data_IF_929961328556
#
_entry.id   IF_929961328556
#
_cell.length_a   1.000
_cell.length_b   1.000
_cell.length_c   1.000
_cell.angle_alpha   90.00
_cell.angle_beta   90.00
_cell.angle_gamma   90.00
#
_symmetry.space_group_name_H-M   'P 1'
#
loop_
_entity.id
_entity.type
_entity.pdbx_description
1 polymer ?
#
# COMPACT_ATOMS: atom_id res chain seq x y z
N UNK A 1 11.89 16.98 23.49
CA UNK A 1 12.25 17.94 22.24
C UNK A 1 10.97 18.96 22.18
N UNK A 2 11.00 20.39 22.25
CA UNK A 2 9.94 20.90 22.16
C UNK A 2 9.20 20.88 20.66
N UNK A 3 9.25 19.90 19.58
CA UNK A 3 9.15 19.94 18.18
C UNK A 3 7.53 19.61 18.20
N UNK A 4 7.09 20.66 17.89
CA UNK A 4 5.73 20.87 17.26
C UNK A 4 5.80 20.24 15.57
N UNK A 5 4.91 19.71 15.57
CA UNK A 5 4.63 18.89 14.22
C UNK A 5 3.68 19.84 13.76
N UNK A 6 3.34 19.67 11.98
CA UNK A 6 1.99 19.99 11.69
C UNK A 6 1.10 18.75 11.12
N UNK A 7 1.89 17.52 10.94
CA UNK A 7 0.82 16.93 10.70
C UNK A 7 1.89 15.61 10.76
N UNK A 8 1.46 14.51 11.75
CA UNK A 8 1.56 13.20 11.66
C UNK A 8 1.04 12.42 11.10
N UNK A 9 1.99 11.45 10.52
CA UNK A 9 0.95 10.43 9.39
C UNK A 9 1.42 9.03 9.79
N UNK A 10 0.53 8.03 10.13
CA UNK A 10 0.46 7.13 10.98
C UNK A 10 0.41 5.89 9.97
N UNK A 11 0.76 4.87 9.36
CA UNK A 11 1.15 3.65 8.47
C UNK A 11 1.46 4.49 7.25
N UNK A 12 2.63 3.24 6.35
CA UNK A 12 2.85 3.58 5.22
C UNK A 12 1.96 3.28 3.53
N UNK A 13 0.68 3.30 4.30
CA UNK A 13 -0.19 2.41 3.35
C UNK A 13 -0.52 3.50 1.90
N UNK A 14 -0.64 3.43 0.43
CA UNK A 14 -0.19 4.26 -0.44
C UNK A 14 -0.83 5.77 -0.36
N UNK A 15 -2.14 5.75 0.35
CA UNK A 15 -3.10 6.91 0.73
C UNK A 15 -2.30 8.06 1.37
N UNK A 16 -1.84 7.28 2.66
CA UNK A 16 -0.93 7.91 3.84
C UNK A 16 0.52 8.66 3.12
N UNK A 17 1.23 7.36 2.45
CA UNK A 17 2.31 8.27 1.94
C UNK A 17 2.41 9.43 0.49
N UNK A 18 1.63 9.34 -0.17
CA UNK A 18 0.91 10.16 -1.16
C UNK A 18 0.63 11.76 -0.33
N UNK A 19 -0.38 11.52 0.56
CA UNK A 19 -0.92 12.08 1.34
C UNK A 19 0.18 13.14 2.46
N UNK A 20 1.53 12.48 2.82
CA UNK A 20 2.92 13.00 3.56
C UNK A 20 3.56 13.60 2.58
N UNK A 21 3.86 13.47 1.41
CA UNK A 21 4.55 13.60 -0.20
C UNK A 21 3.71 15.02 -0.11
N UNK A 22 2.60 15.20 -0.36
CA UNK A 22 1.88 16.49 -0.89
C UNK A 22 1.81 17.60 0.87
N UNK A 23 1.92 17.13 1.96
CA UNK A 23 1.87 17.97 2.78
C UNK A 23 3.19 18.45 3.00
N UNK A 24 4.20 18.02 2.62
CA UNK A 24 5.78 18.23 2.55
C UNK A 24 6.14 18.88 1.70
N UNK A 25 5.55 18.64 -0.01
CA UNK A 25 5.69 19.82 -1.04
C UNK A 25 4.80 20.92 -0.64
N UNK A 26 3.55 20.93 0.19
CA UNK A 26 2.95 22.48 0.76
C UNK A 26 3.57 22.66 1.66
N UNK A 27 5.13 22.49 2.15
CA UNK A 27 5.66 23.49 3.42
C UNK A 27 5.47 22.91 4.30
N UNK A 28 4.60 21.67 4.74
CA UNK A 28 3.99 21.32 6.37
C UNK A 28 5.21 20.62 6.61
N UNK A 29 5.65 21.18 7.79
CA UNK A 29 6.11 19.97 8.75
C UNK A 29 5.88 18.25 9.10
N UNK A 30 6.06 17.20 8.59
CA UNK A 30 5.87 16.66 8.82
C UNK A 30 6.56 15.43 9.12
N UNK A 31 5.72 14.43 10.11
CA UNK A 31 6.49 13.18 11.12
C UNK A 31 5.57 12.25 10.54
N UNK A 32 6.21 10.87 9.25
CA UNK A 32 5.58 9.90 9.00
C UNK A 32 6.32 8.33 9.83
N UNK A 33 5.02 8.28 10.63
CA UNK A 33 5.99 6.82 11.11
C UNK A 33 4.97 5.79 10.90
N UNK A 34 5.39 4.37 10.93
CA UNK A 34 4.68 3.26 10.87
C UNK A 34 5.57 1.75 12.00
N UNK A 35 4.51 1.08 12.68
CA UNK A 35 4.81 -0.02 13.09
C UNK A 35 5.72 -1.20 12.30
N UNK A 36 5.43 -0.90 11.23
CA UNK A 36 5.88 -1.94 9.95
C UNK A 36 7.39 -1.54 9.69
N UNK A 37 8.33 -2.72 9.20
CA UNK A 37 9.65 -2.11 9.31
C UNK A 37 9.60 -2.09 7.56
N UNK A 38 8.34 -1.90 6.71
CA UNK A 38 8.65 -1.94 5.17
C UNK A 38 7.29 -0.90 5.01
N UNK A 39 8.04 -0.46 3.55
CA UNK A 39 6.71 0.34 3.00
C UNK A 39 5.65 -0.11 2.65
N UNK A 40 4.33 0.44 2.40
CA UNK A 40 2.89 0.03 1.62
C UNK A 40 2.14 -0.47 2.25
N UNK A 41 2.10 -1.18 3.78
CA UNK A 41 1.19 -1.75 4.84
C UNK A 41 0.50 -2.54 4.54
N UNK A 42 -0.88 -2.90 4.31
CA UNK A 42 -1.58 -3.94 3.86
C UNK A 42 -1.61 -4.15 1.64
N UNK A 43 -1.16 -2.47 1.48
CA UNK A 43 -0.87 -2.94 0.48
C UNK A 43 1.03 -3.37 -0.10
N UNK A 44 1.42 -3.93 0.99
CA UNK A 44 2.84 -4.33 0.77
C UNK A 44 3.33 -5.36 -0.74
N UNK A 45 4.28 -5.00 -1.44
CA UNK A 45 4.95 -5.65 -2.38
C UNK A 45 5.97 -6.44 -1.88
N UNK A 46 6.02 -7.92 -1.61
CA UNK A 46 6.70 -8.80 -1.47
C UNK A 46 7.86 -9.28 -2.56
N UNK A 47 8.90 -9.54 -1.98
CA UNK A 47 10.37 -9.78 -2.25
C UNK A 47 11.59 -9.99 -1.79
N UNK A 48 12.38 -10.91 -1.65
CA UNK A 48 12.52 -12.03 -2.94
C UNK A 48 10.98 -12.80 -2.59
N UNK A 49 10.97 -14.01 -3.53
CA UNK A 49 9.34 -14.88 -3.74
C UNK A 49 9.46 -15.77 -2.29
N UNK A 50 10.64 -16.46 -1.89
CA UNK A 50 10.96 -16.90 -0.38
C UNK A 50 10.17 -16.25 0.84
N UNK A 51 10.20 -14.61 0.47
CA UNK A 51 9.37 -14.25 1.79
C UNK A 51 8.38 -14.38 1.55
N UNK A 52 7.52 -14.26 0.67
CA UNK A 52 6.25 -14.62 0.18
C UNK A 52 5.65 -15.74 0.62
N UNK A 53 6.43 -16.74 0.24
CA UNK A 53 6.29 -18.42 0.84
C UNK A 53 6.41 -18.60 2.76
N UNK A 54 7.48 -17.88 3.25
CA UNK A 54 7.21 -17.38 4.36
C UNK A 54 6.21 -16.69 4.94
N UNK A 55 5.28 -16.02 4.77
CA UNK A 55 4.46 -14.45 5.23
C UNK A 55 3.51 -15.50 5.06
N UNK A 56 3.25 -16.50 3.99
CA UNK A 56 1.97 -17.11 3.75
C UNK A 56 2.26 -18.39 4.57
N UNK A 57 3.53 -18.85 5.12
CA UNK A 57 3.34 -19.90 6.12
C UNK A 57 3.40 -21.47 5.21
N UNK A 58 3.76 -21.19 3.44
CA UNK A 58 3.61 -21.98 2.41
C UNK A 58 4.79 -23.22 3.10
N UNK A 59 4.36 -24.72 3.04
CA UNK A 59 5.07 -25.63 3.67
C UNK A 59 6.32 -26.51 2.27
N UNK A 60 6.66 -25.25 1.30
CA UNK A 60 6.94 -25.83 0.70
C UNK A 60 7.94 -24.83 -0.06
N UNK A 61 9.21 -24.89 -0.34
CA UNK A 61 9.99 -23.91 -0.87
C UNK A 61 9.61 -23.48 -1.73
N UNK A 62 9.78 -22.33 -2.56
CA UNK A 62 9.58 -22.36 -3.95
C UNK A 62 10.44 -22.97 -5.16
N UNK A 63 9.41 -23.75 -6.45
CA UNK A 63 10.50 -24.77 -6.90
C UNK A 63 11.25 -23.87 -7.75
N UNK A 64 12.26 -24.77 -7.96
CA UNK A 64 13.33 -24.06 -8.87
C UNK A 64 13.07 -23.58 -10.14
N UNK A 65 11.80 -23.90 -11.02
CA UNK A 65 11.24 -23.87 -12.35
C UNK A 65 11.06 -22.71 -12.03
N UNK A 66 10.55 -22.01 -11.19
CA UNK A 66 10.88 -20.69 -10.74
C UNK A 66 11.47 -19.51 -11.28
N UNK A 67 12.38 -19.91 -11.44
CA UNK A 67 13.23 -19.39 -11.55
C UNK A 67 14.27 -18.54 -10.68
N UNK A 68 14.66 -17.55 -10.46
CA UNK A 68 15.96 -16.60 -9.33
C UNK A 68 14.43 -15.76 -8.83
N UNK A 69 14.44 -16.09 -7.23
CA UNK A 69 13.73 -15.05 -6.56
C UNK A 69 13.52 -14.00 -6.20
N UNK A 70 14.53 -13.68 -6.68
CA UNK A 70 14.58 -11.51 -6.91
C UNK A 70 14.05 -11.41 -8.20
N UNK A 71 14.21 -11.98 -9.04
CA UNK A 71 12.97 -11.48 -10.04
C UNK A 71 10.97 -11.42 -9.84
N UNK A 72 11.05 -12.11 -9.02
CA UNK A 72 9.64 -11.77 -8.88
C UNK A 72 9.28 -11.34 -7.40
N UNK A 73 7.98 -10.08 -7.63
CA UNK A 73 7.76 -9.18 -6.57
C UNK A 73 6.08 -9.25 -6.73
N UNK A 74 5.65 -9.57 -5.73
CA UNK A 74 4.10 -10.47 -5.36
C UNK A 74 3.21 -9.05 -4.84
N UNK A 75 2.54 -8.57 -5.67
CA UNK A 75 1.47 -7.39 -4.67
C UNK A 75 0.52 -8.15 -4.13
N UNK A 76 0.08 -7.73 -2.44
CA UNK A 76 -0.76 -7.89 -1.65
C UNK A 76 -2.11 -8.02 -2.32
N UNK A 77 -2.23 -6.30 -2.73
CA UNK A 77 -3.39 -6.14 -3.14
C UNK A 77 -3.24 -4.95 -4.37
N UNK A 78 -3.12 -6.17 -5.44
CA UNK A 78 -3.12 -5.40 -7.21
C UNK A 78 -4.65 -4.19 -7.37
N UNK A 79 -4.24 -3.29 -7.04
CA UNK A 79 -4.56 -1.79 -7.82
C UNK A 79 -3.96 -1.35 -9.15
N UNK A 80 -4.96 -1.71 -10.33
CA UNK A 80 -4.43 -1.11 -11.43
C UNK A 80 -4.66 0.36 -11.42
N UNK A 81 -3.95 1.14 -11.73
CA UNK A 81 -4.05 2.64 -12.10
C UNK A 81 -4.98 3.12 -13.20
N UNK A 82 -6.05 3.28 -13.37
CA UNK A 82 -6.98 3.79 -14.34
C UNK A 82 -6.59 5.21 -14.75
N UNK A 83 -5.57 5.41 -15.94
CA UNK A 83 -5.44 6.91 -15.91
C UNK A 83 -7.23 7.08 -17.24
N UNK A 84 -7.79 8.13 -17.22
CA UNK A 84 -8.82 8.36 -17.75
C UNK A 84 -9.21 8.00 -18.94
N UNK A 85 -10.19 6.60 -18.63
CA UNK A 85 -10.48 5.64 -19.59
C UNK A 85 -10.38 6.13 -21.22
N UNK A 86 -11.26 7.54 -21.27
CA UNK A 86 -10.96 7.84 -22.97
C UNK A 86 -10.06 7.85 -23.74
N UNK A 87 -8.52 8.82 -23.09
CA UNK A 87 -7.58 9.54 -23.26
C UNK A 87 -7.04 8.37 -22.93
N UNK A 88 -6.95 7.19 -22.29
CA UNK A 88 -5.55 6.32 -21.86
C UNK A 88 -5.58 5.44 -22.76
N UNK A 89 -6.86 4.67 -23.53
CA UNK A 89 -6.94 4.21 -24.51
C UNK A 89 -6.40 4.81 -25.64
N UNK A 90 -6.51 6.11 -25.99
CA UNK A 90 -5.80 7.11 -27.39
C UNK A 90 -4.41 6.91 -26.75
N UNK A 91 -4.19 6.92 -25.67
CA UNK A 91 -2.65 7.29 -25.41
C UNK A 91 -1.68 6.04 -25.40
N UNK A 92 -2.38 4.61 -25.12
CA UNK A 92 -1.39 3.70 -24.41
C UNK A 92 -1.71 2.16 -25.37
N UNK A 93 -3.13 2.88 -26.06
CA UNK A 93 -3.44 1.47 -27.28
C UNK A 93 -4.16 0.08 -26.84
N UNK A 94 -3.53 -0.47 -25.71
CA UNK A 94 -3.78 -2.04 -25.75
C UNK A 94 -4.92 -1.96 -24.67
N UNK A 95 -4.76 -1.08 -22.89
CA UNK A 95 -5.81 -1.14 -22.20
C UNK A 95 -5.31 0.24 -21.30
N UNK A 96 -6.71 0.65 -20.50
CA UNK A 96 -6.69 1.92 -19.82
C UNK A 96 -6.23 2.05 -18.64
N UNK A 97 -5.09 0.82 -18.46
CA UNK A 97 -4.13 0.41 -16.92
C UNK A 97 -3.23 0.54 -17.36
N UNK A 98 -2.27 1.57 -16.29
CA UNK A 98 -0.85 1.13 -15.83
C UNK A 98 -0.45 0.46 -14.80
N UNK A 99 0.64 -0.56 -14.38
CA UNK A 99 1.23 -0.78 -13.66
C UNK A 99 2.64 -0.34 -13.14
N UNK A 100 2.90 -0.16 -12.06
CA UNK A 100 4.56 0.21 -12.15
C UNK A 100 5.37 -1.06 -12.16
N UNK A 101 6.59 -1.19 -12.90
CA UNK A 101 7.45 -1.65 -12.85
C UNK A 101 8.01 -1.91 -11.32
N UNK A 102 7.77 -3.17 -10.60
CA UNK A 102 8.00 -4.08 -9.90
C UNK A 102 7.37 -3.62 -8.59
N UNK A 103 6.16 -3.26 -8.95
CA UNK A 103 5.02 -3.59 -8.20
C UNK A 103 4.20 -2.19 -7.31
N UNK A 104 3.09 -2.64 -6.98
CA UNK A 104 2.60 -1.07 -6.21
C UNK A 104 3.23 -0.35 -4.79
N UNK A 105 4.50 -1.08 -4.35
CA UNK A 105 5.00 -0.38 -3.80
C UNK A 105 5.74 0.31 -3.69
N UNK A 106 6.27 0.60 -4.74
CA UNK A 106 7.13 1.54 -5.53
C UNK A 106 6.59 2.82 -5.31
N UNK A 107 5.09 2.98 -5.48
CA UNK A 107 4.03 4.44 -5.46
C UNK A 107 4.56 5.02 -3.70
N UNK A 108 4.12 4.22 -2.10
CA UNK A 108 4.54 4.01 -1.31
C UNK A 108 6.13 5.12 -1.24
N UNK A 109 7.04 3.99 -1.57
CA UNK A 109 8.56 4.75 -1.42
C UNK A 109 8.58 5.94 -2.30
N UNK A 110 7.81 5.72 -3.11
CA UNK A 110 8.88 7.25 -4.26
C UNK A 110 7.88 8.42 -3.35
N UNK A 111 6.43 8.21 -2.85
CA UNK A 111 6.39 9.20 -1.84
C UNK A 111 6.82 9.44 -0.78
N UNK A 112 7.44 8.87 -0.46
CA UNK A 112 8.46 9.16 1.03
C UNK A 112 9.64 9.46 0.93
N UNK A 113 10.10 9.01 -0.62
CA UNK A 113 11.35 10.10 -1.22
C UNK A 113 11.00 11.41 -0.95
N UNK A 114 10.04 11.80 -2.19
CA UNK A 114 9.15 13.32 -2.40
C UNK A 114 9.38 13.86 -1.02
N UNK A 115 8.66 13.01 -0.08
CA UNK A 115 8.07 13.85 1.19
C UNK A 115 9.97 14.59 2.14
N UNK A 116 10.54 13.46 1.65
CA UNK A 116 12.41 13.78 2.51
C UNK A 116 13.03 14.85 1.91
N UNK A 117 12.83 14.94 0.68
CA UNK A 117 13.37 15.93 -0.32
C UNK A 117 12.95 17.40 0.24
N UNK A 118 11.56 17.61 0.58
CA UNK A 118 10.76 18.81 1.30
C UNK A 118 10.72 18.30 2.71
N UNK A 119 11.72 18.07 3.37
CA UNK A 119 12.15 18.11 4.62
C UNK A 119 10.83 17.09 6.06
N UNK A 120 10.74 16.30 5.17
CA UNK A 120 9.60 15.64 5.82
C UNK A 120 10.38 14.19 6.48
N UNK A 121 10.27 13.82 8.03
CA UNK A 121 10.68 12.63 8.50
C UNK A 121 10.25 11.68 8.34
N UNK A 122 10.88 10.39 7.81
CA UNK A 122 10.25 9.13 7.89
C UNK A 122 10.72 8.16 9.09
N UNK A 123 10.30 7.29 9.98
CA UNK A 123 10.61 6.24 10.48
C UNK A 123 9.65 5.10 10.65
N UNK A 124 10.09 3.95 10.17
CA UNK A 124 9.90 2.80 9.47
C UNK A 124 10.43 1.75 11.49
N UNK A 125 9.38 0.95 11.65
CA UNK A 125 9.55 -0.34 12.86
C UNK A 125 9.55 0.75 13.88
N UNK A 126 8.62 2.28 13.85
CA UNK A 126 8.48 2.83 15.21
C UNK A 126 7.14 2.34 16.06
N UNK A 127 7.05 1.48 17.00
CA UNK A 127 5.24 1.23 17.66
C UNK A 127 4.75 2.22 18.00
N UNK A 128 3.91 2.38 17.76
CA UNK A 128 2.83 3.50 18.33
C UNK A 128 2.32 2.84 19.42
N UNK A 129 2.36 3.43 20.59
CA UNK A 129 1.75 3.41 21.78
C UNK A 129 0.13 3.99 22.23
N UNK A 130 -0.54 5.15 21.79
CA UNK A 130 -1.18 5.90 22.18
C UNK A 130 -1.39 7.11 21.70
N UNK A 131 -2.52 7.22 20.47
CA UNK A 131 -2.85 8.67 19.78
C UNK A 131 -3.58 9.63 21.27
N UNK A 132 -2.66 10.84 21.35
CA UNK A 132 -2.94 11.70 22.90
C UNK A 132 -3.95 12.32 22.58
N UNK A 133 -5.09 12.13 23.36
CA UNK A 133 -6.43 13.22 22.87
C UNK A 133 -6.41 14.30 23.78
N UNK A 134 -6.91 15.47 23.51
CA UNK A 134 -7.19 16.86 24.82
C UNK A 134 -8.68 16.89 24.40
N UNK A 135 -9.67 17.32 24.78
CA UNK A 135 -11.43 18.06 24.60
C UNK A 135 -11.53 17.55 23.35
N UNK A 136 -10.96 16.52 22.99
CA UNK A 136 -11.72 15.99 21.41
C UNK A 136 -10.85 15.89 20.35
N UNK A 137 -9.30 16.93 20.17
CA UNK A 137 -8.81 17.50 19.57
C UNK A 137 -7.19 15.82 19.63
N UNK A 138 -6.84 16.00 18.63
CA UNK A 138 -5.35 15.70 18.29
C UNK A 138 -4.66 15.96 18.87
N UNK A 139 -3.42 15.97 19.99
CA UNK A 139 -2.52 16.77 20.53
C UNK A 139 -0.55 16.14 20.22
N UNK A 140 -0.89 14.80 19.97
CA UNK A 140 -0.01 14.19 19.55
C UNK A 140 0.04 12.42 19.73
N UNK A 141 1.50 11.71 19.55
CA UNK A 141 1.56 10.77 19.40
C UNK A 141 2.69 10.40 20.22
N UNK A 142 2.46 9.04 21.24
CA UNK A 142 3.22 8.49 22.23
C UNK A 142 4.04 7.17 21.39
N UNK A 143 5.28 6.89 21.50
CA UNK A 143 6.11 6.27 20.70
C UNK A 143 7.22 5.96 21.77
N UNK A 144 7.00 4.64 22.42
CA UNK A 144 8.69 4.34 22.79
C UNK A 144 8.88 5.32 23.94
N UNK A 145 8.10 5.55 24.73
CA UNK A 145 7.97 6.61 26.23
C UNK A 145 7.93 8.34 25.48
N UNK A 146 8.27 8.52 24.30
CA UNK A 146 8.72 9.90 24.15
C UNK A 146 6.77 10.45 23.20
N UNK A 147 6.86 11.63 23.37
CA UNK A 147 5.63 12.10 23.00
C UNK A 147 5.88 12.92 21.56
N UNK A 148 5.49 12.97 20.58
CA UNK A 148 5.69 13.67 19.41
C UNK A 148 4.51 14.33 19.37
N UNK A 149 4.19 15.76 19.08
CA UNK A 149 3.04 16.73 19.01
C UNK A 149 2.93 17.15 18.11
N UNK A 150 1.25 16.89 17.65
CA UNK A 150 1.34 17.55 16.32
C UNK A 150 0.09 18.49 16.48
N UNK A 151 -0.43 19.18 15.39
CA UNK A 151 -1.62 19.76 15.36
C UNK A 151 -2.89 19.18 14.48
N UNK A 152 -1.83 18.28 13.48
CA UNK A 152 -3.16 17.24 12.62
C UNK A 152 -2.56 15.49 12.84
N UNK A 153 -3.77 14.82 12.17
CA UNK A 153 -3.16 13.52 12.50
C UNK A 153 -3.56 12.87 11.19
N UNK A 154 -3.09 11.60 10.13
CA UNK A 154 -3.40 11.13 9.23
C UNK A 154 -2.78 9.63 10.03
N UNK A 155 -4.12 8.72 9.69
CA UNK A 155 -3.66 7.49 10.16
C UNK A 155 -4.92 6.37 9.34
N UNK A 156 -4.21 5.24 9.06
CA UNK A 156 -5.08 4.44 8.13
C UNK A 156 -6.26 3.49 9.45
N UNK A 157 -7.08 3.09 9.36
CA UNK A 157 -7.85 2.41 10.01
C UNK A 157 -7.09 1.18 11.48
N UNK A 158 -6.59 1.10 11.50
CA UNK A 158 -5.34 -0.23 12.62
C UNK A 158 -4.96 0.65 13.54
N UNK A 159 -5.06 2.20 13.30
CA UNK A 159 -4.24 2.67 14.63
C UNK A 159 -5.27 3.60 15.21
N UNK A 160 -6.46 3.90 14.81
CA UNK A 160 -7.50 4.14 15.66
C UNK A 160 -9.11 3.32 15.44
N UNK A 161 -8.70 2.06 15.96
CA UNK A 161 -9.84 0.96 15.84
C UNK A 161 -11.67 1.29 16.52
N UNK A 162 -11.66 2.27 17.53
CA UNK A 162 -12.41 2.43 18.00
C UNK A 162 -13.04 3.89 17.69
N UNK A 163 -12.81 4.48 16.50
CA UNK A 163 -13.02 5.25 15.45
C UNK A 163 -13.58 4.75 14.36
N UNK A 164 -13.60 3.59 13.92
CA UNK A 164 -14.10 3.06 13.10
C UNK A 164 -15.07 1.94 13.17
N UNK A 165 -15.95 1.65 11.83
CA UNK A 165 -16.92 0.74 11.54
C UNK A 165 -16.58 -0.66 10.31
N UNK A 166 -16.28 -1.50 11.05
CA UNK A 166 -16.42 -2.89 10.02
C UNK A 166 -17.41 -2.63 8.75
N UNK A 167 -16.82 -1.96 7.66
CA UNK A 167 -18.20 -1.65 6.51
C UNK A 167 -18.22 -2.74 5.96
N UNK A 168 -17.44 -3.98 5.68
CA UNK A 168 -17.15 -5.56 4.72
C UNK A 168 -16.41 -6.29 5.48
N UNK A 169 -15.91 -7.36 4.37
CA UNK A 169 -15.17 -8.21 3.80
C UNK A 169 -15.00 -8.53 2.38
N UNK A 170 -13.24 -8.14 2.32
CA UNK A 170 -12.78 -8.61 0.77
C UNK A 170 -11.82 -10.00 0.72
N UNK A 171 -12.47 -11.14 -0.08
CA UNK A 171 -11.78 -12.23 -0.21
C UNK A 171 -10.11 -11.77 -1.41
N UNK A 172 -9.47 -12.27 -1.36
CA UNK A 172 -8.26 -12.06 -1.84
C UNK A 172 -7.67 -13.67 -2.09
N UNK A 173 -7.20 -13.65 -3.28
CA UNK A 173 -6.74 -15.35 -3.55
C UNK A 173 -5.50 -14.56 -4.92
N UNK A 174 -4.08 -15.00 -4.14
CA UNK A 174 -2.69 -14.81 -4.89
C UNK A 174 -2.76 -16.22 -5.53
N UNK A 175 -2.80 -16.46 -6.96
CA UNK A 175 -2.57 -17.72 -7.58
C UNK A 175 -0.93 -17.60 -8.40
N UNK A 176 -0.42 -17.86 -8.29
CA UNK A 176 0.81 -17.87 -8.86
C UNK A 176 0.99 -19.29 -10.25
N UNK A 177 1.22 -19.06 -11.53
CA UNK A 177 0.76 -19.83 -12.49
C UNK A 177 1.59 -19.78 -13.54
N UNK A 178 2.34 -21.05 -13.93
CA UNK A 178 3.32 -21.26 -15.06
C UNK A 178 3.11 -21.05 -16.12
N UNK A 179 1.80 -20.93 -16.64
CA UNK A 179 1.60 -20.80 -17.88
C UNK A 179 0.46 -19.44 -18.19
N UNK A 180 0.28 -18.75 -19.24
CA UNK A 180 -0.61 -17.80 -19.41
C UNK A 180 -2.20 -18.34 -18.90
N UNK A 181 -3.20 -17.10 -18.40
CA UNK A 181 -4.34 -17.49 -18.44
C UNK A 181 -4.53 -17.73 -19.33
N UNK A 182 -5.53 -18.94 -20.33
CA UNK A 182 -6.27 -19.18 -21.16
C UNK A 182 -7.44 -18.24 -21.32
N UNK A 183 -7.72 -18.45 -23.01
CA UNK A 183 -8.37 -16.84 -23.29
C UNK A 183 -8.17 -15.97 -23.56
N UNK A 184 -6.33 -15.36 -23.35
CA UNK A 184 -6.11 -14.23 -23.30
C UNK A 184 -5.04 -13.79 -24.17
N UNK A 185 -5.17 -14.70 -25.26
CA UNK A 185 -4.19 -14.21 -26.43
C UNK A 185 -2.44 -13.93 -25.90
N UNK A 186 -2.66 -15.25 -24.54
CA UNK A 186 -1.03 -15.31 -24.29
C UNK A 186 -0.93 -14.23 -23.51
N UNK A 187 -1.49 -13.00 -22.88
CA UNK A 187 -1.25 -11.70 -22.90
C UNK A 187 -0.16 -11.65 -21.47
N UNK A 188 0.84 -10.99 -21.30
CA UNK A 188 1.97 -10.95 -20.09
C UNK A 188 1.07 -10.38 -18.80
N UNK A 189 0.11 -9.79 -19.35
CA UNK A 189 -0.83 -9.07 -17.94
C UNK A 189 -2.36 -8.64 -18.26
N UNK A 190 -3.06 -8.78 -17.86
CA UNK A 190 -4.46 -8.41 -17.87
C UNK A 190 -5.63 -7.74 -16.69
N UNK A 191 -6.48 -7.52 -17.07
CA UNK A 191 -7.56 -7.29 -16.07
C UNK A 191 -8.94 -7.83 -16.45
N UNK A 192 -9.53 -9.13 -15.83
CA UNK A 192 -10.80 -9.89 -15.98
C UNK A 192 -11.34 -9.36 -14.96
N UNK A 193 -12.61 -9.14 -15.19
CA UNK A 193 -14.05 -8.70 -14.56
C UNK A 193 -15.04 -9.58 -14.68
N UNK A 194 -15.37 -10.00 -13.61
CA UNK A 194 -16.71 -10.90 -13.85
C UNK A 194 -17.88 -10.54 -13.02
N UNK A 195 -18.68 -9.70 -14.02
CA UNK A 195 -19.84 -9.08 -13.62
C UNK A 195 -20.66 -9.67 -12.37
N UNK A 196 -21.19 -8.76 -11.48
CA UNK A 196 -22.59 -9.28 -10.68
C UNK A 196 -23.47 -10.04 -11.30
N UNK A 197 -23.53 -9.87 -12.55
CA UNK A 197 -24.82 -10.35 -12.84
C UNK A 197 -24.44 -12.30 -13.44
N UNK A 198 -23.12 -12.63 -13.83
CA UNK A 198 -22.73 -13.37 -13.51
C UNK A 198 -22.02 -14.47 -12.67
N UNK A 199 -22.23 -14.09 -11.23
CA UNK A 199 -21.96 -14.33 -10.21
C UNK A 199 -22.74 -14.40 -8.88
N UNK A 200 -22.36 -14.67 -7.77
CA UNK A 200 -23.13 -14.96 -6.66
C UNK A 200 -23.38 -13.57 -5.70
N UNK A 201 -23.32 -12.38 -6.69
CA UNK A 201 -24.25 -11.40 -6.04
C UNK A 201 -22.67 -10.14 -6.22
N UNK A 202 -21.74 -10.41 -6.31
CA UNK A 202 -20.27 -9.77 -6.19
C UNK A 202 -19.50 -9.50 -7.42
N UNK A 203 -19.12 -8.20 -7.93
CA UNK A 203 -18.47 -8.41 -9.30
C UNK A 203 -17.03 -8.73 -8.49
N UNK A 204 -16.17 -9.74 -9.10
CA UNK A 204 -15.06 -10.82 -9.10
C UNK A 204 -13.94 -10.06 -9.93
N UNK A 205 -13.06 -9.60 -9.79
CA UNK A 205 -11.85 -8.76 -9.92
C UNK A 205 -10.51 -10.21 -10.36
N UNK A 206 -9.77 -9.99 -11.20
CA UNK A 206 -8.51 -10.90 -11.34
C UNK A 206 -7.35 -9.74 -12.23
N UNK A 207 -6.57 -10.03 -11.23
CA UNK A 207 -5.34 -9.24 -12.04
C UNK A 207 -4.03 -10.38 -12.46
N UNK A 208 -3.79 -10.36 -13.59
CA UNK A 208 -2.63 -10.88 -13.70
C UNK A 208 -1.45 -10.18 -15.06
#
# INVERSE_FOLDING_TARGET
>A
MNEEYDVIVLSTGLTECILSGKMSVNGKKVLHMDRNPYYGGESESITPLEDFYKRFKIPRAPPASMGRERDWNVDLIPKFLMANKCESLARYGKSPYLYPLYGLGELPQGSAWLSAIYGGTYMLNKPVEEVIMQDGKVIGVKSEGEIAHCKQLICDPSYVKDRVEKVGQVIRVICILSHPIKNTDDANSRQIVIPQTKSTGHQIFTSA
#
